data_IF_003260574941
#
_entry.id   IF_003260574941
#
_cell.length_a   1.000
_cell.length_b   1.000
_cell.length_c   1.000
_cell.angle_alpha   90.00
_cell.angle_beta   90.00
_cell.angle_gamma   90.00
#
_symmetry.space_group_name_H-M   'P 1'
#
loop_
_entity.id
_entity.type
_entity.pdbx_description
1 polymer ?
#
# COMPACT_ATOMS: atom_id res chain seq x y z
N UNK A 1 -32.52 37.15 9.02
CA UNK A 1 -31.43 35.98 9.23
C UNK A 1 -31.46 35.20 9.12
N UNK A 2 -30.98 34.71 7.73
CA UNK A 2 -31.04 33.45 6.84
C UNK A 2 -29.87 32.58 7.93
N UNK A 3 -30.78 31.90 8.50
CA UNK A 3 -29.19 30.66 9.14
C UNK A 3 -28.65 29.67 7.68
N UNK A 4 -27.78 30.13 7.38
CA UNK A 4 -26.96 29.19 6.47
C UNK A 4 -26.34 27.99 7.02
N UNK A 5 -27.11 26.99 6.25
CA UNK A 5 -26.96 25.31 7.58
C UNK A 5 -25.83 25.14 5.98
N UNK A 6 -24.35 25.14 7.02
CA UNK A 6 -23.30 24.23 5.96
C UNK A 6 -23.44 22.51 6.07
N UNK A 7 -24.15 22.22 4.99
CA UNK A 7 -24.21 20.75 4.80
C UNK A 7 -22.69 20.37 4.65
N UNK A 8 -22.50 19.82 5.98
CA UNK A 8 -21.20 18.84 5.78
C UNK A 8 -21.47 17.59 4.66
N UNK A 9 -20.08 17.33 3.97
CA UNK A 9 -20.10 16.92 2.96
C UNK A 9 -20.67 15.19 3.77
N UNK A 10 -21.29 14.99 3.30
CA UNK A 10 -21.41 13.73 3.70
C UNK A 10 -20.04 12.85 2.82
N UNK A 11 -19.37 11.62 3.64
CA UNK A 11 -18.37 10.91 3.54
C UNK A 11 -18.52 10.15 1.84
N UNK A 12 -18.18 10.30 1.24
CA UNK A 12 -18.01 9.91 -0.70
C UNK A 12 -17.74 8.56 -0.06
N UNK A 13 -18.15 7.37 0.10
CA UNK A 13 -17.48 6.06 -0.36
C UNK A 13 -16.71 5.73 -1.18
N UNK A 14 -15.53 4.76 -0.89
CA UNK A 14 -14.72 4.38 -1.74
C UNK A 14 -15.28 4.35 -3.47
N UNK A 15 -14.57 5.28 -4.12
CA UNK A 15 -14.63 4.79 -5.18
C UNK A 15 -13.61 3.15 -6.14
N UNK A 16 -14.67 2.14 -6.38
CA UNK A 16 -14.06 1.16 -7.01
C UNK A 16 -14.26 1.25 -8.36
N UNK A 17 -13.22 0.47 -8.94
CA UNK A 17 -13.12 0.18 -10.83
C UNK A 17 -12.70 -1.12 -11.25
N UNK A 18 -13.60 -1.85 -11.49
CA UNK A 18 -13.17 -2.80 -11.65
C UNK A 18 -12.13 -2.76 -13.19
N UNK A 19 -10.91 -3.24 -12.86
CA UNK A 19 -9.51 -3.40 -14.14
C UNK A 19 -9.84 -4.37 -14.64
N UNK A 20 -9.85 -5.93 -14.17
CA UNK A 20 -9.48 -7.16 -15.07
C UNK A 20 -10.82 -8.01 -14.33
N UNK A 21 -11.90 -8.62 -14.93
CA UNK A 21 -12.87 -9.75 -14.18
C UNK A 21 -12.50 -10.49 -15.09
N UNK A 22 -11.95 -11.91 -14.74
CA UNK A 22 -11.37 -13.17 -15.60
C UNK A 22 -12.09 -14.61 -15.00
N UNK A 23 -12.31 -15.58 -15.08
CA UNK A 23 -12.20 -16.57 -14.67
C UNK A 23 -11.04 -16.86 -13.19
N UNK A 24 -9.96 -16.26 -13.34
CA UNK A 24 -8.82 -16.49 -11.90
C UNK A 24 -9.15 -15.66 -11.40
N UNK A 25 -9.32 -13.71 -11.51
CA UNK A 25 -10.38 -13.15 -10.58
C UNK A 25 -10.07 -12.09 -10.98
N UNK A 26 -10.76 -11.25 -9.81
CA UNK A 26 -11.43 -9.77 -10.13
C UNK A 26 -10.45 -8.66 -9.43
N UNK A 27 -9.82 -7.84 -10.07
CA UNK A 27 -9.06 -7.31 -10.09
C UNK A 27 -9.50 -5.50 -10.09
N UNK A 28 -9.24 -4.80 -9.06
CA UNK A 28 -10.51 -3.43 -8.63
C UNK A 28 -9.50 -2.81 -8.08
N UNK A 29 -9.23 -1.52 -8.98
CA UNK A 29 -8.72 -0.03 -8.25
C UNK A 29 -10.06 0.58 -7.21
N UNK A 30 -9.33 1.00 -6.13
CA UNK A 30 -10.21 1.40 -4.93
C UNK A 30 -9.32 2.62 -4.28
N UNK A 31 -10.31 3.95 -4.28
CA UNK A 31 -9.92 5.02 -3.87
C UNK A 31 -10.81 5.55 -3.06
N UNK A 32 -10.32 6.67 -2.30
CA UNK A 32 -10.71 7.34 -1.25
C UNK A 32 -10.06 8.57 -0.75
N UNK A 33 -11.21 9.45 -0.74
CA UNK A 33 -10.87 10.90 -0.37
C UNK A 33 -10.75 10.79 1.33
N UNK A 34 -10.96 10.03 2.09
CA UNK A 34 -11.07 9.99 3.39
C UNK A 34 -10.41 11.45 4.35
N UNK A 35 -11.28 11.92 5.38
CA UNK A 35 -10.64 12.78 6.06
C UNK A 35 -9.72 12.32 6.98
N UNK A 36 -9.06 13.07 7.52
CA UNK A 36 -8.24 12.78 9.01
C UNK A 36 -9.14 12.69 9.82
N UNK A 37 -8.79 11.51 10.80
CA UNK A 37 -9.76 10.82 11.83
C UNK A 37 -11.00 10.57 11.55
N UNK A 38 -11.01 9.90 10.45
CA UNK A 38 -12.66 9.49 10.17
C UNK A 38 -12.62 7.90 9.86
N UNK A 39 -13.39 7.28 10.75
CA UNK A 39 -13.38 6.03 10.76
C UNK A 39 -14.55 5.65 9.70
N UNK A 40 -14.59 4.50 8.55
CA UNK A 40 -15.04 3.96 7.89
C UNK A 40 -16.19 3.23 8.19
N UNK A 41 -17.08 2.88 7.97
CA UNK A 41 -18.27 1.76 8.23
C UNK A 41 -17.50 0.61 8.30
N UNK A 42 -18.00 -0.41 8.95
CA UNK A 42 -17.43 -1.78 9.06
C UNK A 42 -18.43 -2.71 7.63
N UNK A 43 -16.65 -3.17 7.34
CA UNK A 43 -17.11 -3.77 6.08
C UNK A 43 -16.53 -5.83 6.17
N UNK A 44 -16.98 -6.25 5.42
CA UNK A 44 -16.37 -7.81 5.26
C UNK A 44 -16.27 -8.23 3.81
N UNK A 45 -15.67 -8.73 3.67
CA UNK A 45 -15.13 -9.63 2.07
C UNK A 45 -15.88 -11.00 2.42
N UNK A 46 -16.81 -11.61 1.03
CA UNK A 46 -17.17 -13.02 1.29
C UNK A 46 -16.06 -13.77 0.66
N UNK A 47 -15.26 -12.92 0.13
CA UNK A 47 -14.12 -14.06 -0.46
C UNK A 47 -12.61 -13.73 0.01
N UNK A 48 -11.64 -14.15 -0.23
CA UNK A 48 -9.84 -13.93 0.32
C UNK A 48 -9.67 -12.88 -0.56
N UNK A 49 -9.04 -11.72 0.05
CA UNK A 49 -8.00 -11.13 -0.88
C UNK A 49 -6.82 -10.38 -0.58
N UNK A 50 -6.40 -10.13 -1.71
CA UNK A 50 -5.24 -9.70 -1.86
C UNK A 50 -5.04 -8.02 -1.87
N UNK A 51 -5.05 -7.12 -0.59
CA UNK A 51 -4.86 -5.66 -0.92
C UNK A 51 -3.47 -5.20 -0.99
N UNK A 52 -2.82 -4.25 -2.11
CA UNK A 52 -1.96 -3.49 -2.07
C UNK A 52 -1.97 -2.09 -2.32
N UNK A 53 -1.97 -1.26 -1.22
CA UNK A 53 -1.92 -0.01 -1.04
C UNK A 53 -0.73 0.67 -2.01
N UNK A 54 -0.86 1.53 -2.59
CA UNK A 54 -0.11 2.07 -3.18
C UNK A 54 -0.06 3.80 -3.13
N UNK A 55 -0.86 4.63 -2.36
CA UNK A 55 -0.77 5.57 -2.30
C UNK A 55 -1.57 5.85 -0.50
N UNK A 56 -1.29 6.83 0.07
CA UNK A 56 -1.90 7.14 1.54
C UNK A 56 -1.25 6.35 2.37
N UNK A 57 -2.29 6.66 3.95
CA UNK A 57 -2.07 5.38 4.59
C UNK A 57 -3.38 5.08 5.77
N UNK A 58 -3.96 3.83 5.81
CA UNK A 58 -4.73 3.67 6.50
C UNK A 58 -4.53 2.79 7.71
N UNK A 59 -5.29 2.83 8.93
CA UNK A 59 -5.38 1.35 9.71
C UNK A 59 -6.51 0.62 9.59
N UNK A 60 -6.40 -0.53 9.32
CA UNK A 60 -6.99 -1.81 9.11
C UNK A 60 -7.24 -2.45 10.73
N UNK A 61 -8.44 -2.41 11.19
CA UNK A 61 -8.53 -3.19 12.62
C UNK A 61 -9.75 -4.24 12.49
N UNK A 62 -9.55 -5.43 12.79
CA UNK A 62 -10.05 -6.92 12.33
C UNK A 62 -9.71 -7.55 14.05
N UNK A 63 -10.96 -7.35 14.37
CA UNK A 63 -11.43 -7.86 16.10
C UNK A 63 -10.35 -7.24 17.04
N UNK A 64 -8.81 -8.08 17.45
CA UNK A 64 -8.49 -6.77 18.30
C UNK A 64 -7.10 -6.89 17.35
N UNK A 65 -6.86 -7.01 16.42
CA UNK A 65 -5.88 -6.91 15.64
C UNK A 65 -5.67 -5.15 14.78
N UNK A 66 -4.51 -4.76 14.58
CA UNK A 66 -4.45 -3.27 13.93
C UNK A 66 -3.33 -3.62 12.96
N UNK A 67 -3.54 -3.02 11.56
CA UNK A 67 -2.71 -3.51 10.72
C UNK A 67 -2.49 -1.78 10.42
N UNK A 68 -1.16 -1.81 9.66
CA UNK A 68 -1.10 -0.32 8.88
C UNK A 68 -1.18 -0.97 7.22
N UNK A 69 -2.09 -0.19 6.77
CA UNK A 69 -1.74 -0.45 5.15
C UNK A 69 -1.21 1.04 5.00
N UNK A 70 0.13 0.72 4.24
CA UNK A 70 0.71 1.66 2.94
C UNK A 70 1.75 1.10 2.43
N UNK A 71 2.02 1.82 1.52
CA UNK A 71 2.66 1.24 0.04
C UNK A 71 3.63 0.44 0.10
N UNK A 72 4.06 0.19 1.17
CA UNK A 72 5.17 -0.59 1.82
C UNK A 72 4.46 -2.48 2.05
N UNK A 73 2.95 -2.18 2.02
CA UNK A 73 2.49 -3.59 2.72
C UNK A 73 1.68 -4.08 1.73
N UNK A 74 1.34 -5.45 1.84
CA UNK A 74 0.51 -6.07 1.41
C UNK A 74 -0.54 -6.52 2.53
N UNK A 75 -2.00 -6.64 2.44
CA UNK A 75 -2.58 -6.85 3.52
C UNK A 75 -3.33 -8.24 2.77
N UNK A 76 -4.17 -9.20 3.35
CA UNK A 76 -4.61 -10.14 3.29
C UNK A 76 -6.25 -10.42 4.16
N UNK A 77 -7.23 -10.40 3.51
CA UNK A 77 -8.13 -10.06 4.05
C UNK A 77 -8.90 -11.73 3.87
N UNK A 78 -9.25 -11.85 4.87
CA UNK A 78 -9.74 -13.72 5.28
C UNK A 78 -11.37 -13.40 5.00
N UNK A 79 -11.63 -14.58 4.29
CA UNK A 79 -13.18 -14.31 3.90
C UNK A 79 -13.94 -14.75 5.44
N UNK A 80 -15.25 -13.39 4.94
CA UNK A 80 -15.93 -13.49 6.31
C UNK A 80 -15.78 -12.87 7.73
N UNK A 81 -14.39 -12.44 7.82
CA UNK A 81 -14.02 -11.44 9.09
C UNK A 81 -14.33 -9.81 8.45
N UNK A 82 -15.08 -9.30 9.69
CA UNK A 82 -15.54 -8.13 9.89
C UNK A 82 -13.99 -7.25 9.99
N UNK A 83 -14.37 -5.93 9.26
CA UNK A 83 -12.66 -5.00 9.59
C UNK A 83 -13.63 -3.45 9.44
N UNK A 84 -13.14 -2.61 10.08
CA UNK A 84 -13.13 -1.56 10.29
C UNK A 84 -12.03 -1.02 9.48
N UNK A 85 -11.94 0.78 8.64
CA UNK A 85 -10.87 1.44 8.45
C UNK A 85 -11.00 2.61 9.13
N UNK A 86 -9.82 2.92 9.31
CA UNK A 86 -9.37 4.53 10.32
C UNK A 86 -8.50 4.80 9.37
N UNK A 87 -8.57 6.39 9.00
CA UNK A 87 -7.85 7.31 8.44
C UNK A 87 -7.03 8.06 9.56
N UNK A 88 -5.29 7.70 9.36
CA UNK A 88 -4.54 8.74 10.50
C UNK A 88 -4.13 10.13 9.61
N UNK A 89 -4.36 10.46 8.37
CA UNK A 89 -4.26 11.78 7.49
C UNK A 89 -5.18 11.83 6.81
N UNK A 90 -4.89 13.55 6.40
CA UNK A 90 -5.80 13.72 5.32
C UNK A 90 -5.69 13.40 4.10
N UNK A 91 -6.33 12.99 2.78
CA UNK A 91 -5.63 13.63 1.43
C UNK A 91 -6.12 11.61 1.17
N UNK A 92 -6.51 10.43 1.77
CA UNK A 92 -7.28 9.57 1.37
C UNK A 92 -6.22 8.61 1.22
N UNK A 93 -6.44 7.24 0.24
CA UNK A 93 -5.31 6.22 0.21
C UNK A 93 -6.15 5.49 -1.41
N UNK A 94 -5.16 5.16 -2.09
CA UNK A 94 -5.82 4.11 -2.91
C UNK A 94 -4.91 2.98 -3.35
N UNK A 95 -5.37 1.85 -2.94
CA UNK A 95 -5.55 0.42 -3.40
C UNK A 95 -5.45 -0.45 -4.57
N UNK A 96 -4.75 -1.50 -4.39
CA UNK A 96 -5.56 -2.95 -5.86
C UNK A 96 -5.76 -3.68 -5.07
N UNK A 97 -7.31 -3.87 -5.09
CA UNK A 97 -7.83 -5.12 -4.65
C UNK A 97 -7.73 -6.49 -5.85
N UNK A 98 -7.15 -7.36 -4.80
CA UNK A 98 -7.17 -8.71 -5.86
C UNK A 98 -8.46 -9.18 -5.14
N UNK A 99 -9.04 -10.10 -5.59
CA UNK A 99 -9.93 -11.43 -5.48
C UNK A 99 -9.76 -12.62 -6.19
N UNK A 100 -8.66 -13.20 -6.08
CA UNK A 100 -8.32 -14.40 -6.83
C UNK A 100 -9.61 -15.66 -6.47
N UNK A 101 -9.77 -16.36 -7.87
CA UNK A 101 -10.68 -17.57 -7.63
C UNK A 101 -10.29 -18.66 -6.68
N UNK A 102 -11.46 -19.00 -6.25
CA UNK A 102 -10.94 -20.52 -5.01
C UNK A 102 -10.27 -21.56 -5.95
N UNK A 103 -10.48 -21.96 -7.14
CA UNK A 103 -9.15 -22.44 -7.35
C UNK A 103 -7.47 -22.32 -7.89
N UNK A 104 -7.86 -20.95 -8.12
CA UNK A 104 -6.49 -20.38 -8.36
C UNK A 104 -5.47 -20.30 -6.61
N UNK A 105 -6.71 -19.72 -6.38
CA UNK A 105 -5.84 -19.28 -4.54
C UNK A 105 -5.51 -20.67 -3.96
N UNK A 106 -5.98 -22.12 -4.52
CA UNK A 106 -5.97 -23.36 -3.88
C UNK A 106 -4.38 -23.84 -4.41
N UNK A 107 -4.32 -23.87 -5.57
CA UNK A 107 -3.12 -23.51 -6.71
C UNK A 107 -1.91 -23.47 -6.00
N UNK A 108 -2.38 -21.66 -5.97
CA UNK A 108 -1.31 -20.77 -5.56
C UNK A 108 -0.56 -21.28 -3.61
N UNK A 109 -1.55 -21.73 -2.86
CA UNK A 109 -1.74 -22.02 -1.96
C UNK A 109 -1.14 -23.58 -1.40
N UNK A 110 -0.39 -24.41 -2.33
CA UNK A 110 -0.08 -25.56 -2.21
C UNK A 110 -1.32 -26.49 -2.32
N UNK A 111 -2.26 -26.41 -2.77
CA UNK A 111 -3.23 -27.32 -2.91
C UNK A 111 -4.35 -27.31 -2.59
N UNK A 112 -5.22 -28.38 -3.32
CA UNK A 112 -6.66 -28.28 -3.13
C UNK A 112 -7.37 -28.24 -1.74
N UNK A 113 -8.10 -27.92 -0.69
CA UNK A 113 -9.00 -27.80 0.68
C UNK A 113 -7.96 -27.21 1.63
N UNK A 114 -6.71 -26.37 1.15
CA UNK A 114 -6.62 -25.30 2.26
C UNK A 114 -6.92 -24.25 1.69
N UNK A 115 -8.26 -24.13 2.87
CA UNK A 115 -8.92 -22.70 3.14
C UNK A 115 -7.99 -21.65 3.00
N UNK A 116 -8.24 -20.70 2.32
CA UNK A 116 -7.19 -18.91 2.64
C UNK A 116 -7.46 -18.98 4.28
N UNK A 117 -8.39 -19.45 4.99
CA UNK A 117 -8.36 -18.88 6.44
C UNK A 117 -6.88 -20.21 7.18
N UNK A 118 -6.70 -20.84 6.68
CA UNK A 118 -5.20 -22.02 7.25
C UNK A 118 -4.24 -21.44 6.65
N UNK A 119 -3.74 -20.63 5.63
CA UNK A 119 -3.08 -20.44 4.99
C UNK A 119 -2.00 -19.36 5.70
N UNK A 120 -0.99 -19.64 6.13
CA UNK A 120 0.01 -18.45 6.98
C UNK A 120 -0.17 -16.94 7.06
N UNK A 121 -0.09 -16.42 5.84
CA UNK A 121 -0.01 -15.19 5.01
C UNK A 121 -1.56 -14.71 5.87
N UNK A 122 -2.67 -15.01 5.30
CA UNK A 122 -4.32 -14.78 6.02
C UNK A 122 -4.00 -14.73 7.40
N UNK A 123 -3.51 -15.35 8.39
CA UNK A 123 -3.47 -15.46 9.73
C UNK A 123 -2.50 -13.97 10.16
N UNK A 124 -1.60 -13.52 9.18
CA UNK A 124 -0.25 -12.44 9.62
C UNK A 124 -1.10 -11.84 8.77
N UNK A 125 -2.30 -11.58 8.57
CA UNK A 125 -3.07 -10.23 7.83
C UNK A 125 -2.29 -9.55 7.20
N UNK A 126 -0.98 -9.17 7.48
CA UNK A 126 -0.08 -8.01 6.28
C UNK A 126 1.85 -9.13 6.43
N UNK A 127 2.16 -8.26 5.09
CA UNK A 127 3.54 -8.49 5.29
C UNK A 127 4.14 -7.07 4.54
N UNK A 128 4.92 -6.70 4.75
CA UNK A 128 5.79 -5.91 3.97
C UNK A 128 6.34 -6.58 2.68
N UNK A 129 6.26 -5.47 1.79
CA UNK A 129 6.38 -6.03 0.56
C UNK A 129 8.22 -5.70 -0.03
N UNK A 130 8.63 -5.96 -1.17
CA UNK A 130 9.57 -5.52 -1.98
C UNK A 130 9.86 -5.01 -3.13
N UNK A 131 10.51 -3.99 -3.84
CA UNK A 131 10.47 -3.36 -4.56
C UNK A 131 9.52 -3.77 -5.96
N UNK A 132 10.04 -5.08 -5.78
CA UNK A 132 9.71 -5.80 -7.44
C UNK A 132 8.51 -5.67 -7.26
N UNK A 133 7.66 -6.03 -6.28
CA UNK A 133 5.93 -6.23 -6.06
C UNK A 133 5.13 -4.78 -6.34
N UNK A 134 6.09 -3.80 -5.50
CA UNK A 134 5.61 -2.75 -5.85
C UNK A 134 5.81 -2.13 -7.54
N UNK A 135 7.00 -2.34 -8.51
CA UNK A 135 7.22 -2.04 -9.39
C UNK A 135 5.64 -3.29 -10.35
N UNK A 136 5.55 -4.19 -10.19
CA UNK A 136 4.43 -5.41 -10.68
C UNK A 136 2.87 -4.57 -10.63
N UNK A 137 2.65 -4.01 -9.23
CA UNK A 137 1.60 -3.49 -9.11
C UNK A 137 1.73 -1.75 -9.88
N UNK A 138 2.49 -1.81 -9.88
CA UNK A 138 2.27 -0.26 -10.66
C UNK A 138 2.18 -0.04 -12.08
N UNK A 139 3.10 -1.29 -12.56
CA UNK A 139 2.59 -1.69 -14.22
C UNK A 139 1.61 -2.20 -14.60
N UNK A 140 1.09 -2.86 -13.47
CA UNK A 140 -0.32 -3.99 -13.70
C UNK A 140 -1.48 -2.72 -13.91
N UNK A 141 -1.18 -1.88 -13.27
CA UNK A 141 -2.36 -0.50 -13.08
C UNK A 141 -2.08 0.51 -14.40
N UNK A 142 -1.16 0.60 -14.73
CA UNK A 142 -0.47 1.08 -15.80
C UNK A 142 -1.05 0.55 -17.14
N UNK A 143 -0.99 -0.65 -17.11
CA UNK A 143 -1.65 -1.35 -18.35
C UNK A 143 -2.94 -1.96 -17.96
N UNK A 144 -3.50 -1.99 -17.76
CA UNK A 144 -4.65 -1.61 -17.45
C UNK A 144 -5.56 -0.51 -17.85
N UNK A 145 -5.22 0.79 -17.26
CA UNK A 145 -5.32 1.49 -17.99
C UNK A 145 -4.94 2.26 -19.38
N UNK A 146 -4.21 1.60 -19.84
CA UNK A 146 -4.13 1.39 -20.79
C UNK A 146 -4.55 0.87 -22.14
N UNK A 147 -5.19 -0.12 -21.16
CA UNK A 147 -6.58 -0.69 -22.25
C UNK A 147 -5.89 -2.21 -22.77
N UNK A 148 -5.00 -3.05 -22.08
CA UNK A 148 -4.31 -3.88 -22.48
C UNK A 148 -4.76 -4.70 -22.84
N UNK A 149 -4.66 -5.92 -23.36
CA UNK A 149 -5.10 -7.11 -23.95
C UNK A 149 -5.04 -8.22 -22.39
N UNK A 150 -6.67 -8.70 -22.26
CA UNK A 150 -6.57 -9.38 -21.39
C UNK A 150 -5.78 -10.81 -20.66
N UNK A 151 -4.87 -11.15 -21.81
CA UNK A 151 -3.74 -12.58 -21.14
C UNK A 151 -2.98 -11.66 -20.75
N UNK A 152 -2.21 -10.96 -21.81
CA UNK A 152 -1.30 -10.14 -20.79
C UNK A 152 -1.54 -9.77 -19.19
N UNK A 153 -2.62 -8.75 -18.79
CA UNK A 153 -3.04 -8.73 -17.56
C UNK A 153 -2.94 -10.10 -16.78
N UNK A 154 -3.38 -10.75 -17.36
CA UNK A 154 -3.91 -12.23 -16.47
C UNK A 154 -2.19 -12.85 -15.86
N UNK A 155 -0.70 -12.38 -17.38
CA UNK A 155 0.39 -12.92 -16.94
C UNK A 155 0.88 -12.36 -15.70
N UNK A 156 0.47 -11.33 -15.79
CA UNK A 156 1.38 -10.30 -15.12
C UNK A 156 0.48 -10.28 -13.98
N UNK A 157 -0.45 -10.43 -13.52
CA UNK A 157 -1.68 -10.80 -12.28
C UNK A 157 -1.12 -11.66 -11.88
N UNK A 158 -0.47 -13.37 -12.60
CA UNK A 158 -0.03 -14.43 -11.62
C UNK A 158 1.17 -14.13 -11.39
N UNK A 159 2.04 -13.90 -11.95
CA UNK A 159 3.57 -13.15 -11.57
C UNK A 159 3.20 -12.24 -10.16
N UNK A 160 2.26 -11.15 -10.20
CA UNK A 160 1.93 -10.82 -8.82
C UNK A 160 1.62 -11.28 -7.81
N UNK A 161 0.58 -12.32 -7.95
CA UNK A 161 0.29 -13.12 -6.89
C UNK A 161 1.04 -14.21 -6.07
N UNK A 162 1.89 -14.81 -7.36
CA UNK A 162 3.35 -15.55 -7.07
C UNK A 162 3.91 -15.20 -6.22
N UNK A 163 4.57 -14.04 -6.45
CA UNK A 163 5.09 -13.13 -5.78
C UNK A 163 4.65 -12.35 -4.51
N UNK A 164 3.62 -12.18 -4.34
CA UNK A 164 3.11 -11.90 -3.58
C UNK A 164 2.67 -12.79 -2.38
N UNK A 165 2.61 -14.27 -2.82
CA UNK A 165 2.18 -15.20 -1.53
C UNK A 165 3.43 -16.06 -1.88
N UNK A 166 4.08 -16.44 -2.28
CA UNK A 166 5.49 -16.73 -2.76
C UNK A 166 6.67 -16.80 -1.56
N UNK A 167 6.47 -16.38 -0.81
CA UNK A 167 7.78 -16.25 0.14
C UNK A 167 7.00 -15.82 1.88
N UNK A 168 7.29 -16.99 2.89
CA UNK A 168 7.32 -17.60 3.97
C UNK A 168 8.10 -16.87 4.63
N UNK A 169 8.16 -15.33 5.11
CA UNK A 169 8.48 -15.19 6.23
C UNK A 169 7.83 -14.82 7.39
N UNK A 170 8.63 -15.49 8.68
CA UNK A 170 7.20 -15.34 9.78
C UNK A 170 7.03 -13.65 10.03
N UNK A 171 6.30 -13.41 9.91
CA UNK A 171 6.09 -11.69 10.64
C UNK A 171 5.57 -11.69 12.27
N UNK A 172 6.42 -11.48 13.31
CA UNK A 172 6.23 -11.32 14.57
C UNK A 172 4.83 -10.77 14.44
N UNK A 173 3.74 -11.37 15.18
CA UNK A 173 2.74 -10.39 15.63
C UNK A 173 2.95 -9.84 16.81
N UNK A 174 3.43 -8.29 17.01
CA UNK A 174 4.26 -7.86 17.81
C UNK A 174 2.56 -6.98 19.05
N UNK A 175 3.18 -7.58 20.24
CA UNK A 175 2.12 -7.06 21.30
C UNK A 175 1.14 -5.56 20.68
N UNK A 176 0.09 -5.65 21.77
CA UNK A 176 -0.66 -4.21 21.24
C UNK A 176 0.04 -3.37 21.21
N UNK A 177 1.11 -2.90 22.86
CA UNK A 177 1.75 -1.83 23.13
C UNK A 177 2.67 -1.29 21.87
N UNK A 178 3.25 -2.29 21.24
CA UNK A 178 4.56 -2.28 19.85
C UNK A 178 3.16 -1.87 18.57
N UNK A 179 2.31 -2.89 18.65
CA UNK A 179 1.25 -2.34 17.06
C UNK A 179 1.01 -0.63 17.13
N UNK A 180 0.77 -0.07 18.48
CA UNK A 180 0.24 1.12 18.58
C UNK A 180 1.36 2.16 17.89
N UNK A 181 3.18 1.57 18.75
CA UNK A 181 3.91 2.33 18.43
C UNK A 181 4.27 2.47 17.19
N UNK A 182 4.42 0.99 16.39
CA UNK A 182 4.21 1.38 15.02
C UNK A 182 4.03 1.90 14.00
N UNK A 183 2.57 1.77 14.43
CA UNK A 183 1.21 2.91 13.93
C UNK A 183 1.63 4.15 13.75
N UNK A 184 2.29 4.88 15.02
CA UNK A 184 2.69 5.96 15.00
C UNK A 184 3.58 6.22 14.16
N UNK A 185 4.79 5.49 14.24
CA UNK A 185 5.66 5.97 13.39
C UNK A 185 5.48 5.71 11.99
N UNK A 186 4.48 4.53 11.63
CA UNK A 186 4.49 4.77 9.94
C UNK A 186 3.62 5.96 9.40
N UNK A 187 2.82 6.01 10.33
CA UNK A 187 2.04 7.56 10.01
C UNK A 187 2.74 8.74 10.15
N UNK A 188 3.60 8.96 11.25
CA UNK A 188 4.98 9.94 11.10
C UNK A 188 5.80 9.88 9.99
N UNK A 189 6.10 9.01 9.31
CA UNK A 189 6.99 8.71 8.32
C UNK A 189 6.35 9.06 6.89
N UNK A 190 5.14 8.75 7.35
CA UNK A 190 4.16 9.20 5.72
C UNK A 190 3.48 10.34 5.91
N UNK A 191 3.27 11.01 7.16
CA UNK A 191 3.09 12.60 6.61
C UNK A 191 4.36 13.72 6.71
N UNK A 192 5.44 12.68 6.95
CA UNK A 192 7.13 13.59 6.46
C UNK A 192 7.62 12.88 5.51
N UNK A 193 6.78 12.69 4.57
CA UNK A 193 6.93 11.94 3.25
C UNK A 193 8.59 12.95 2.53
N UNK A 194 8.02 14.03 1.89
CA UNK A 194 8.73 15.03 1.12
C UNK A 194 9.32 15.76 1.66
N UNK A 195 10.01 15.87 3.53
CA UNK A 195 10.94 16.51 4.19
C UNK A 195 11.71 15.37 4.82
N UNK A 196 12.99 16.03 4.70
CA UNK A 196 14.02 15.29 5.58
C UNK A 196 13.89 15.23 7.16
N UNK A 197 13.80 14.03 7.50
CA UNK A 197 13.75 14.11 9.19
C UNK A 197 14.60 12.97 9.98
N UNK A 198 15.01 13.70 11.20
CA UNK A 198 15.57 13.27 11.90
C UNK A 198 15.57 11.69 12.66
N UNK A 199 15.92 10.78 13.44
CA UNK A 199 15.94 9.81 14.20
C UNK A 199 15.33 10.36 15.13
N UNK A 200 15.78 11.68 16.30
CA UNK A 200 15.48 12.00 16.80
C UNK A 200 14.00 13.02 17.09
N UNK A 201 13.71 12.91 16.11
CA UNK A 201 12.70 13.61 15.52
C UNK A 201 11.33 12.95 15.31
N UNK A 202 11.08 11.50 14.80
CA UNK A 202 10.55 10.41 14.53
C UNK A 202 10.28 10.45 16.16
N UNK A 203 11.28 9.70 17.08
CA UNK A 203 11.21 9.45 18.53
C UNK A 203 11.08 10.21 19.45
N UNK A 204 10.77 11.92 19.07
CA UNK A 204 9.93 12.36 20.30
C UNK A 204 8.50 12.27 19.86
N UNK A 205 8.04 12.30 18.36
CA UNK A 205 6.64 12.10 18.02
C UNK A 205 6.07 11.12 18.14
N UNK A 206 6.95 10.22 18.72
CA UNK A 206 6.34 8.75 18.55
C UNK A 206 6.21 8.50 20.29
N UNK A 207 6.64 8.95 20.89
CA UNK A 207 7.13 9.01 22.61
C UNK A 207 8.40 7.81 22.82
N UNK A 208 9.22 7.73 22.30
CA UNK A 208 10.17 6.10 22.57
C UNK A 208 11.47 6.78 22.54
N UNK A 209 12.21 6.39 23.25
CA UNK A 209 13.78 6.67 22.62
C UNK A 209 14.00 6.45 21.30
N UNK A 210 15.11 7.07 20.37
CA UNK A 210 16.01 6.61 19.48
C UNK A 210 16.36 5.35 19.44
N UNK A 211 17.16 4.59 20.17
CA UNK A 211 17.33 3.39 20.22
C UNK A 211 16.14 2.25 20.43
N UNK A 212 15.72 2.08 20.93
CA UNK A 212 14.18 1.47 21.07
C UNK A 212 13.51 1.69 20.22
N UNK A 213 13.41 2.53 19.06
CA UNK A 213 12.52 2.75 17.78
C UNK A 213 12.58 2.09 17.27
N UNK A 214 14.48 2.32 16.74
CA UNK A 214 15.17 1.86 15.78
C UNK A 214 14.89 0.21 15.78
N UNK A 215 15.61 -0.67 16.92
CA UNK A 215 15.51 -1.80 17.76
C UNK A 215 14.00 -2.57 16.84
N UNK A 216 13.28 -1.91 17.78
CA UNK A 216 11.56 -2.24 17.26
C UNK A 216 11.45 -2.87 15.87
N UNK A 217 11.50 -1.49 15.51
CA UNK A 217 10.85 -1.20 13.92
C UNK A 217 11.83 -2.16 13.02
N UNK A 218 13.25 -2.45 13.27
CA UNK A 218 14.10 -3.25 12.22
C UNK A 218 13.39 -4.87 12.47
N UNK A 219 13.23 -4.87 14.07
CA UNK A 219 12.52 -6.47 14.98
C UNK A 219 11.00 -6.52 13.57
N UNK A 220 10.25 -5.32 13.53
CA UNK A 220 9.05 -6.34 13.12
C UNK A 220 9.24 -5.59 11.47
N UNK A 221 9.73 -4.83 10.98
CA UNK A 221 9.57 -4.43 9.26
C UNK A 221 10.79 -5.29 8.74
N UNK A 222 11.66 -5.72 9.42
CA UNK A 222 12.75 -6.54 9.06
C UNK A 222 13.83 -5.56 8.10
N UNK A 223 13.79 -3.81 8.36
CA UNK A 223 14.70 -2.77 7.75
C UNK A 223 14.67 -1.89 8.79
N UNK A 224 15.49 -1.26 8.58
CA UNK A 224 16.05 0.42 9.46
C UNK A 224 15.27 1.01 9.07
N UNK A 225 14.32 2.16 9.61
CA UNK A 225 13.15 3.59 9.44
C UNK A 225 13.89 4.01 8.20
N UNK A 226 15.35 4.48 8.28
CA UNK A 226 15.73 5.54 6.65
C UNK A 226 15.23 4.38 5.40
N UNK A 227 15.44 2.82 5.24
CA UNK A 227 15.19 2.23 4.06
C UNK A 227 13.77 1.92 3.83
N UNK A 228 13.13 1.92 4.88
CA UNK A 228 11.51 1.72 5.05
C UNK A 228 11.20 3.37 4.36
N UNK A 229 11.28 4.43 4.78
CA UNK A 229 11.17 6.13 4.20
C UNK A 229 11.51 6.16 2.82
N UNK A 230 12.72 5.51 3.08
CA UNK A 230 13.09 5.65 1.11
C UNK A 230 12.35 4.91 0.00
N UNK A 231 11.60 4.23 1.06
CA UNK A 231 10.63 2.89 -0.21
C UNK A 231 9.45 2.94 0.02
N UNK A 232 9.03 3.87 1.03
CA UNK A 232 7.95 4.90 0.45
C UNK A 232 7.88 5.97 0.15
N UNK A 233 8.72 7.06 -0.43
CA UNK A 233 9.50 7.76 -1.53
C UNK A 233 9.40 7.18 -2.86
N UNK A 234 10.14 6.47 -3.28
CA UNK A 234 10.17 5.49 -4.01
C UNK A 234 8.72 4.71 -4.45
N UNK A 235 7.94 4.30 -3.47
CA UNK A 235 6.33 3.87 -3.96
C UNK A 235 5.79 4.97 -4.51
N UNK A 236 5.69 5.94 -3.88
CA UNK A 236 5.26 7.59 -4.23
C UNK A 236 5.50 8.00 -6.26
N UNK A 237 6.80 7.89 -5.76
CA UNK A 237 7.50 8.27 -7.03
C UNK A 237 6.91 7.11 -8.18
N UNK A 238 6.74 6.00 -8.24
CA UNK A 238 6.11 5.08 -9.07
C UNK A 238 4.30 5.86 -9.69
N UNK A 239 3.77 6.64 -8.63
CA UNK A 239 2.33 6.88 -8.72
C UNK A 239 2.41 8.39 -9.14
N UNK A 240 3.64 9.41 -9.13
CA UNK A 240 3.64 10.62 -9.67
C UNK A 240 4.26 10.78 -10.99
N UNK A 241 5.76 9.59 -11.17
CA UNK A 241 6.17 9.56 -12.33
C UNK A 241 5.37 9.96 -13.88
N UNK A 242 4.32 9.34 -13.73
CA UNK A 242 3.39 9.36 -15.34
C UNK A 242 2.81 10.93 -15.73
N UNK A 243 3.28 11.29 -14.65
CA UNK A 243 2.16 12.73 -14.38
C UNK A 243 3.30 14.04 -14.44
N UNK A 244 3.94 13.46 -13.93
CA UNK A 244 5.71 14.18 -13.73
C UNK A 244 6.07 15.21 -15.32
N UNK A 245 6.21 16.19 -15.25
CA UNK A 245 6.89 17.13 -15.96
C UNK A 245 7.79 17.33 -15.70
N UNK A 246 8.72 17.57 -14.19
CA UNK A 246 9.85 18.09 -13.92
C UNK A 246 10.32 17.30 -13.51
N UNK A 247 10.97 16.05 -13.91
CA UNK A 247 11.67 14.77 -12.60
C UNK A 247 12.50 15.85 -11.92
N UNK A 248 13.22 16.80 -11.44
CA UNK A 248 13.88 17.08 -10.64
C UNK A 248 13.51 17.69 -9.32
N UNK A 249 11.94 18.55 -10.01
CA UNK A 249 11.05 19.20 -8.95
C UNK A 249 10.52 17.85 -8.29
N UNK A 250 9.89 16.87 -9.00
CA UNK A 250 9.27 15.73 -8.23
C UNK A 250 10.50 15.08 -7.00
N UNK A 251 11.72 14.39 -7.53
CA UNK A 251 13.11 14.27 -6.52
C UNK A 251 12.94 15.44 -5.29
N UNK A 252 13.27 16.36 -5.02
CA UNK A 252 12.84 17.31 -4.21
C UNK A 252 11.17 17.46 -3.29
N UNK A 253 10.29 17.62 -4.04
CA UNK A 253 8.75 16.85 -3.51
C UNK A 253 8.73 15.72 -2.50
N UNK A 254 9.44 14.68 -3.39
CA UNK A 254 9.42 13.27 -2.55
C UNK A 254 10.68 12.84 -1.30
N UNK A 255 11.56 14.01 -0.98
CA UNK A 255 12.27 14.39 -0.09
C UNK A 255 13.71 13.86 -0.56
N UNK A 256 14.04 13.88 -1.65
CA UNK A 256 15.65 13.26 -1.93
C UNK A 256 16.18 14.51 -2.19
N UNK A 257 17.78 14.79 -1.92
CA UNK A 257 18.63 15.70 -1.96
C UNK A 257 18.87 15.97 -3.50
N UNK A 258 18.94 15.67 -4.62
CA UNK A 258 18.68 15.59 -5.70
C UNK A 258 18.27 14.53 -6.56
N UNK A 259 17.99 15.44 -7.95
CA UNK A 259 17.81 14.08 -9.00
C UNK A 259 18.70 13.03 -9.26
N UNK A 260 20.10 13.33 -9.06
CA UNK A 260 20.72 12.56 -9.51
C UNK A 260 20.69 10.99 -7.89
N UNK A 261 20.72 11.95 -6.41
CA UNK A 261 20.22 10.76 -5.69
C UNK A 261 19.16 9.75 -6.01
N UNK A 262 17.97 10.50 -6.17
CA UNK A 262 16.60 9.94 -6.68
C UNK A 262 16.46 8.64 -7.31
N UNK A 263 17.42 8.87 -8.85
CA UNK A 263 17.61 8.01 -10.08
C UNK A 263 18.68 7.57 -9.58
N UNK A 264 19.56 6.90 -9.03
CA UNK A 264 20.38 6.01 -8.07
C UNK A 264 19.24 5.55 -7.43
N UNK A 265 18.66 5.73 -6.37
CA UNK A 265 17.72 4.95 -5.58
C UNK A 265 16.64 4.33 -6.51
N UNK A 266 15.82 4.85 -7.12
CA UNK A 266 15.25 3.96 -8.01
C UNK A 266 15.22 2.91 -9.00
N UNK A 267 16.63 3.52 -9.63
CA UNK A 267 17.17 2.30 -10.56
C UNK A 267 17.66 1.21 -9.61
N UNK A 268 18.09 1.39 -8.22
CA UNK A 268 18.90 0.26 -7.32
C UNK A 268 17.81 -0.21 -7.17
N UNK A 269 16.23 0.16 -6.54
CA UNK A 269 14.92 -0.62 -5.87
C UNK A 269 14.27 -1.34 -7.24
N UNK A 270 14.15 -0.72 -8.72
CA UNK A 270 13.51 -1.05 -9.21
C UNK A 270 14.29 -1.58 -11.19
N UNK A 271 15.39 -1.34 -10.77
CA UNK A 271 16.22 -1.87 -12.23
C UNK A 271 16.55 -0.60 -13.62
N UNK A 272 15.43 0.36 -13.57
CA UNK A 272 15.41 1.23 -14.18
C UNK A 272 15.78 2.58 -13.80
N UNK A 273 15.58 3.25 -14.63
CA UNK A 273 15.60 4.57 -14.51
C UNK A 273 14.35 5.14 -14.41
N UNK A 274 14.14 6.67 -13.65
CA UNK A 274 12.66 7.33 -13.12
C UNK A 274 12.03 7.39 -14.98
N UNK A 275 12.74 7.90 -15.88
CA UNK A 275 12.84 8.67 -17.40
C UNK A 275 12.58 7.55 -18.07
N UNK A 276 12.84 6.05 -18.10
CA UNK A 276 12.65 4.58 -18.44
C UNK A 276 10.86 4.54 -18.18
N UNK A 277 11.00 4.16 -16.74
CA UNK A 277 9.82 3.80 -16.11
C UNK A 277 8.68 5.34 -16.66
N UNK A 278 8.97 6.09 -16.78
CA UNK A 278 7.95 6.93 -17.32
C UNK A 278 7.25 6.91 -18.74
N UNK A 279 7.94 6.27 -19.27
CA UNK A 279 7.88 6.16 -20.76
C UNK A 279 7.34 4.92 -20.95
N UNK A 280 7.94 3.71 -20.15
CA UNK A 280 6.63 2.65 -20.35
C UNK A 280 5.46 2.46 -19.62
N UNK A 281 5.00 3.16 -19.01
CA UNK A 281 4.14 3.71 -18.32
C UNK A 281 3.17 4.19 -18.89
N UNK A 282 2.33 3.14 -20.12
CA UNK A 282 1.18 3.84 -20.39
C UNK A 282 0.33 5.51 -19.94
N UNK A 283 -0.81 5.18 -20.10
CA UNK A 283 -1.58 5.92 -19.66
C UNK A 283 -1.14 6.16 -18.07
N UNK A 284 -1.51 7.75 -17.81
CA UNK A 284 -1.16 8.14 -16.00
C UNK A 284 -2.58 7.24 -15.20
N UNK A 285 -1.96 7.00 -14.06
CA UNK A 285 -2.99 6.55 -13.17
C UNK A 285 -3.75 7.61 -12.71
N UNK A 286 -5.20 8.02 -12.64
CA UNK A 286 -5.98 9.18 -12.52
C UNK A 286 -6.01 9.46 -10.90
N UNK A 287 -5.95 11.10 -10.98
CA UNK A 287 -5.83 11.67 -9.32
C UNK A 287 -6.75 11.13 -8.97
N UNK A 288 -6.61 11.27 -7.28
CA UNK A 288 -7.48 10.65 -6.46
C UNK A 288 -8.33 12.06 -6.47
N UNK A 289 -10.17 11.75 -6.30
CA UNK A 289 -10.90 13.05 -6.75
C UNK A 289 -10.53 13.92 -5.04
N UNK A 290 -10.45 14.71 -5.74
CA UNK A 290 -10.37 16.12 -4.56
C UNK A 290 -11.56 16.37 -3.78
#
# INVERSE_FOLDING_TARGET
MTTVRLLSPEPVGPRRTSLLETGLALVEDVRSSAFAGSVGAEGFSPEAQLVLPYRGIFVWEVGRAAVVGDPNQALFVTPGEEFRMRHPLPGGYAELIVTPSEPLLEELTGGPGRSARLHPLFRLRSRRIDPRLQLARARFLGLAAAGAEPLEAEELLLSLLRTALGEERPALQPARCTQRLMERAKTYLAAELGRSISLAEIARAVGASPGYLTQLFRAVEGVPLHAYLTQLRLAQALVELPHAEDLTGLALELGFSSHSHFSARFRRAFGLTPSAFRRTCGRPVPALPV
#
